data_IF_830427631036
#
_entry.id   IF_830427631036
#
_cell.length_a   1.000
_cell.length_b   1.000
_cell.length_c   1.000
_cell.angle_alpha   90.00
_cell.angle_beta   90.00
_cell.angle_gamma   90.00
#
_symmetry.space_group_name_H-M   'P 1'
#
loop_
_entity.id
_entity.type
_entity.pdbx_description
1 polymer ?
#
# COMPACT_ATOMS: atom_id res chain seq x y z
N UNK A 1 -8.46 20.30 8.94
CA UNK A 1 -8.91 19.34 9.73
C UNK A 1 -8.92 18.24 9.31
N UNK A 2 -7.98 17.27 9.65
CA UNK A 2 -7.30 15.66 8.82
C UNK A 2 -8.52 14.85 9.56
N UNK A 3 -9.23 14.89 10.70
CA UNK A 3 -10.19 13.78 11.10
C UNK A 3 -11.32 14.39 11.95
N UNK A 4 -11.92 15.87 12.11
CA UNK A 4 -12.53 16.68 12.14
C UNK A 4 -12.04 17.30 13.79
N UNK A 5 -11.23 16.41 14.56
CA UNK A 5 -10.31 16.95 16.28
C UNK A 5 -9.20 17.82 16.05
N UNK A 6 -9.33 18.62 15.27
CA UNK A 6 -8.09 19.84 14.95
C UNK A 6 -7.06 19.70 14.72
N UNK A 7 -6.66 18.27 13.99
CA UNK A 7 -5.16 17.63 13.14
C UNK A 7 -4.71 18.47 12.25
N UNK A 8 -3.88 19.79 11.71
CA UNK A 8 -3.32 19.76 10.58
C UNK A 8 -2.87 18.90 9.64
N UNK A 9 -2.13 18.23 10.46
CA UNK A 9 -1.67 16.90 8.62
C UNK A 9 -2.19 15.40 9.72
N UNK A 10 -1.53 14.07 8.97
CA UNK A 10 -1.55 13.19 9.06
C UNK A 10 -0.16 12.33 8.20
N UNK A 11 0.30 11.48 8.96
CA UNK A 11 1.35 10.97 8.13
C UNK A 11 1.37 9.41 8.67
N UNK A 12 1.74 8.39 7.71
CA UNK A 12 2.13 7.02 8.30
C UNK A 12 3.21 6.82 9.03
N UNK A 13 3.10 6.17 9.69
CA UNK A 13 4.15 5.61 10.26
C UNK A 13 5.37 4.98 9.34
N UNK A 14 6.77 5.37 9.73
CA UNK A 14 7.32 4.41 8.85
C UNK A 14 7.97 2.90 8.83
N UNK A 15 7.42 2.43 9.69
CA UNK A 15 7.67 0.71 10.30
C UNK A 15 6.13 0.21 9.68
N UNK A 16 5.37 0.80 9.88
CA UNK A 16 3.82 0.39 9.23
C UNK A 16 3.98 0.12 7.63
N UNK A 17 4.42 1.76 7.06
CA UNK A 17 4.51 1.51 5.45
C UNK A 17 5.53 0.84 5.30
N UNK A 18 6.70 0.38 5.65
CA UNK A 18 7.82 -1.00 5.34
C UNK A 18 7.47 -2.07 5.49
N UNK A 19 6.54 -2.59 6.66
CA UNK A 19 5.87 -3.87 6.48
C UNK A 19 5.00 -3.79 5.57
N UNK A 20 4.01 -3.24 5.63
CA UNK A 20 2.64 -2.71 4.51
C UNK A 20 3.62 -3.02 2.94
N UNK A 21 4.46 -2.47 2.34
CA UNK A 21 5.21 -2.50 1.01
C UNK A 21 5.85 -3.89 1.15
N UNK A 22 6.65 -4.37 1.83
CA UNK A 22 7.32 -5.65 2.12
C UNK A 22 6.28 -6.98 2.01
N UNK A 23 5.17 -6.85 2.46
CA UNK A 23 3.89 -8.03 2.30
C UNK A 23 3.68 -8.05 0.88
N UNK A 24 3.03 -6.41 0.15
CA UNK A 24 2.99 -6.55 -0.74
C UNK A 24 3.59 -6.73 -1.92
N UNK A 25 4.70 -6.72 -1.88
CA UNK A 25 5.73 -7.20 -3.11
C UNK A 25 5.99 -8.53 -2.76
N UNK A 26 6.21 -9.25 -2.02
CA UNK A 26 5.75 -10.76 -1.35
C UNK A 26 5.09 -11.22 -2.46
N UNK A 27 3.75 -10.69 -1.98
CA UNK A 27 2.72 -10.83 -2.82
C UNK A 27 2.89 -11.14 -4.55
N UNK A 28 3.18 -9.86 -5.34
CA UNK A 28 3.74 -9.56 -6.01
C UNK A 28 4.37 -9.87 -7.06
N UNK A 29 5.51 -10.83 -6.24
CA UNK A 29 6.28 -11.93 -6.70
C UNK A 29 6.07 -12.81 -7.42
N UNK A 30 4.49 -13.73 -7.20
CA UNK A 30 3.78 -14.47 -7.77
C UNK A 30 2.73 -14.18 -8.86
N UNK A 31 2.85 -12.65 -8.71
CA UNK A 31 1.86 -12.32 -10.23
C UNK A 31 2.67 -12.24 -11.56
N UNK A 32 1.63 -12.37 -12.44
CA UNK A 32 1.65 -12.62 -13.87
C UNK A 32 2.86 -11.31 -14.38
N UNK A 33 2.65 -10.35 -13.45
CA UNK A 33 3.44 -8.89 -13.95
C UNK A 33 5.22 -9.29 -13.40
N UNK A 34 5.44 -10.26 -13.24
CA UNK A 34 6.80 -10.92 -12.98
C UNK A 34 7.32 -11.34 -13.93
N UNK A 35 6.73 -11.88 -15.21
CA UNK A 35 6.79 -12.95 -16.20
C UNK A 35 6.32 -12.30 -17.12
N UNK A 36 6.15 -10.75 -17.53
CA UNK A 36 5.59 -9.97 -18.35
C UNK A 36 6.24 -9.04 -18.62
N UNK A 37 6.34 -8.56 -20.11
CA UNK A 37 6.94 -7.25 -20.62
C UNK A 37 5.81 -6.03 -20.38
N UNK A 38 5.62 -5.19 -19.03
CA UNK A 38 4.52 -4.59 -19.08
C UNK A 38 5.22 -3.22 -18.15
N UNK A 39 4.40 -2.19 -18.48
CA UNK A 39 4.66 -0.84 -17.80
C UNK A 39 4.37 -1.10 -16.15
N UNK A 40 3.79 -2.18 -15.77
CA UNK A 40 4.32 -2.03 -14.55
C UNK A 40 5.21 -2.95 -13.45
N UNK A 41 6.47 -3.41 -14.38
CA UNK A 41 7.73 -4.01 -14.02
C UNK A 41 8.79 -2.52 -14.28
N UNK A 42 9.65 -2.45 -13.14
CA UNK A 42 10.63 -1.74 -13.38
C UNK A 42 11.69 -2.14 -14.02
N UNK A 43 12.74 -1.56 -15.00
CA UNK A 43 14.03 -1.91 -15.46
C UNK A 43 14.67 -2.97 -14.29
N UNK A 44 15.02 -2.82 -13.20
CA UNK A 44 15.72 -3.39 -11.88
C UNK A 44 14.67 -4.73 -11.52
N UNK A 45 13.69 -4.96 -11.82
CA UNK A 45 12.75 -6.29 -11.84
C UNK A 45 11.81 -5.61 -10.72
N UNK A 46 11.31 -4.71 -9.98
CA UNK A 46 10.37 -4.37 -8.70
C UNK A 46 9.32 -3.87 -10.02
N UNK A 47 8.27 -5.18 -9.34
CA UNK A 47 6.56 -4.52 -9.81
C UNK A 47 6.12 -3.45 -8.53
N UNK A 48 5.49 -2.68 -9.42
CA UNK A 48 4.99 -1.22 -9.00
C UNK A 48 3.62 -1.09 -9.47
N UNK A 49 2.92 -2.33 -9.61
CA UNK A 49 1.07 -2.56 -10.04
C UNK A 49 0.27 -1.96 -8.50
N UNK A 50 -0.81 -1.25 -9.25
CA UNK A 50 -1.41 -0.79 -8.01
C UNK A 50 -2.17 -1.58 -7.14
N UNK A 51 -2.72 -2.88 -7.29
CA UNK A 51 -2.68 -3.96 -5.87
C UNK A 51 -2.72 -5.14 -7.05
N UNK A 52 -2.35 -6.34 -6.47
CA UNK A 52 -2.43 -7.58 -6.92
C UNK A 52 -3.38 -8.60 -6.48
N UNK A 53 -4.50 -8.34 -6.56
CA UNK A 53 -5.99 -8.67 -6.28
C UNK A 53 -7.25 -8.30 -6.49
N UNK A 54 -8.75 -8.97 -6.01
CA UNK A 54 -9.98 -8.32 -6.41
C UNK A 54 -10.24 -7.06 -5.85
N UNK A 55 -10.66 -6.18 -6.76
CA UNK A 55 -11.41 -4.81 -5.91
C UNK A 55 -11.78 -4.87 -4.57
N UNK A 56 -12.82 -5.75 -3.92
CA UNK A 56 -13.64 -6.30 -2.97
C UNK A 56 -12.48 -6.16 -1.81
N UNK A 57 -11.12 -6.95 -2.37
CA UNK A 57 -10.47 -6.98 -1.29
C UNK A 57 -9.06 -5.82 -0.72
N UNK A 58 -9.44 -4.85 -2.41
CA UNK A 58 -8.85 -3.47 -1.99
C UNK A 58 -9.74 -2.79 -1.05
N UNK A 59 -11.09 -2.89 -1.27
CA UNK A 59 -12.43 -1.37 -0.56
C UNK A 59 -12.25 -2.37 0.84
N UNK A 60 -12.28 -3.50 1.26
CA UNK A 60 -12.18 -4.37 2.20
C UNK A 60 -10.57 -3.68 3.02
N UNK A 61 -9.87 -3.66 2.22
CA UNK A 61 -8.64 -3.46 3.48
C UNK A 61 -8.34 -1.49 3.71
N UNK A 62 -9.32 -1.08 2.90
CA UNK A 62 -8.71 0.65 3.36
C UNK A 62 -9.88 1.05 3.95
N UNK A 63 -11.18 0.43 4.48
CA UNK A 63 -12.73 0.58 4.70
C UNK A 63 -12.48 1.09 6.22
N UNK A 64 -11.45 0.23 6.60
CA UNK A 64 -11.13 0.96 8.20
C UNK A 64 -9.93 1.07 8.50
N UNK A 65 -9.43 2.10 8.56
CA UNK A 65 -8.10 2.34 8.71
C UNK A 65 -7.63 2.06 10.47
N UNK A 66 -6.55 1.42 10.49
CA UNK A 66 -6.60 2.07 12.25
C UNK A 66 -5.55 3.26 12.28
N UNK A 67 -6.25 3.85 13.05
CA UNK A 67 -5.58 5.17 13.70
C UNK A 67 -4.40 5.26 14.66
N UNK A 68 -4.04 3.96 14.78
CA UNK A 68 -2.77 3.81 15.50
C UNK A 68 -1.46 3.37 14.63
N UNK A 69 -1.72 3.60 13.31
CA UNK A 69 -0.59 3.47 12.21
C UNK A 69 0.03 5.09 11.73
N UNK A 70 -1.05 6.03 12.13
CA UNK A 70 -0.89 7.31 11.58
C UNK A 70 0.05 8.60 12.61
N UNK A 71 0.56 9.02 12.74
CA UNK A 71 0.91 10.08 13.30
C UNK A 71 -0.20 11.49 12.91
N UNK A 72 -0.40 11.97 14.23
CA UNK A 72 -1.34 13.21 13.47
C UNK A 72 -0.72 14.41 14.07
N UNK A 73 -0.70 15.62 13.88
CA UNK A 73 -0.52 17.10 14.44
C UNK A 73 -1.16 17.97 13.29
#
# INVERSE_FOLDING_TARGET
KVLGTGQRWMDIRPEVFRAHNEALQARLGGSVWTSCRSWYRTEGGKVTALWPGFTAEYVAAIRRPDWGHYRLG
#
